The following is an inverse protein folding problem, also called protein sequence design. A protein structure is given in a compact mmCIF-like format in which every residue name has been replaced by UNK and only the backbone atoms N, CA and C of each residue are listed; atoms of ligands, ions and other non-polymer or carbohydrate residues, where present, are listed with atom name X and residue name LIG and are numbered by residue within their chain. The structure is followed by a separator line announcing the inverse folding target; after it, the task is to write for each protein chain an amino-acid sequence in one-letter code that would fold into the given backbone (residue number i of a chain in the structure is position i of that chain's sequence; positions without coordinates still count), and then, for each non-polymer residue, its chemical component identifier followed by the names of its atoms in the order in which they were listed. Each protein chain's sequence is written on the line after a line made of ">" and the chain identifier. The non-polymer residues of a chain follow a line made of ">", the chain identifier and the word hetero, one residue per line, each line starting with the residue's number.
data_IF_568323595377
#
_entry.id   IF_568323595377
#
_cell.length_a   1.000
_cell.length_b   1.000
_cell.length_c   1.000
_cell.angle_alpha   90.00
_cell.angle_beta   90.00
_cell.angle_gamma   90.00
#
_symmetry.space_group_name_H-M   'P 1'
#
loop_
_entity.id
_entity.type
_entity.pdbx_description
1 polymer ?
#
# COMPACT_ATOMS: atom_id res chain seq x y z
N UNK A 1 53.64 -28.59 17.64
CA UNK A 1 53.64 -28.60 19.18
C UNK A 1 53.49 -27.12 19.42
N UNK A 2 52.44 -26.92 20.54
CA UNK A 2 51.86 -26.20 21.15
C UNK A 2 50.22 -25.26 20.68
N UNK A 3 49.48 -25.44 20.99
CA UNK A 3 48.26 -24.13 21.15
C UNK A 3 47.38 -25.01 19.62
N UNK A 4 46.69 -26.08 19.57
CA UNK A 4 45.60 -26.25 19.63
C UNK A 4 45.23 -27.11 20.89
N UNK A 5 44.50 -26.54 21.69
CA UNK A 5 44.16 -26.51 23.49
C UNK A 5 43.90 -25.71 24.30
N UNK A 6 42.67 -25.16 23.36
CA UNK A 6 41.74 -24.27 23.85
C UNK A 6 40.20 -25.05 23.30
N UNK A 7 39.90 -26.27 22.98
CA UNK A 7 38.53 -26.88 23.17
C UNK A 7 38.53 -28.07 24.27
N UNK A 8 38.49 -27.95 25.08
CA UNK A 8 38.98 -29.42 26.00
C UNK A 8 38.56 -28.90 27.44
N UNK A 9 36.81 -29.37 27.46
CA UNK A 9 36.17 -29.58 28.77
C UNK A 9 35.95 -28.83 29.32
N UNK A 10 34.90 -28.44 29.44
CA UNK A 10 33.81 -27.86 30.73
C UNK A 10 32.26 -28.60 30.26
N UNK A 11 31.75 -29.79 29.89
CA UNK A 11 30.46 -30.50 30.44
C UNK A 11 30.32 -30.58 31.68
N UNK A 12 28.91 -29.71 32.12
CA UNK A 12 28.89 -29.84 33.87
C UNK A 12 28.40 -31.57 33.99
N UNK A 13 28.77 -31.78 35.27
CA UNK A 13 28.83 -33.30 35.77
C UNK A 13 27.42 -34.13 35.96
N UNK A 14 26.33 -32.84 35.20
CA UNK A 14 25.06 -32.79 35.00
C UNK A 14 23.88 -33.62 33.71
N UNK A 15 24.87 -34.01 32.72
CA UNK A 15 24.71 -34.36 31.51
C UNK A 15 25.61 -35.72 31.44
N UNK A 16 26.66 -36.21 32.49
CA UNK A 16 27.00 -37.37 32.10
C UNK A 16 26.20 -38.64 32.62
N UNK A 17 24.96 -38.40 33.58
CA UNK A 17 24.58 -39.46 34.05
C UNK A 17 23.19 -39.76 33.30
N UNK A 18 23.03 -39.01 32.25
CA UNK A 18 21.53 -39.51 30.88
C UNK A 18 21.90 -40.75 30.30
N UNK A 19 23.29 -40.73 29.67
CA UNK A 19 23.79 -42.14 28.62
C UNK A 19 24.15 -43.17 28.92
N UNK A 20 23.55 -43.47 30.07
CA UNK A 20 23.41 -45.08 30.23
C UNK A 20 21.70 -45.80 30.56
N UNK A 21 21.18 -45.77 29.67
CA UNK A 21 20.77 -47.30 29.40
C UNK A 21 19.63 -47.48 27.88
N UNK A 22 19.93 -48.49 27.48
CA UNK A 22 19.40 -49.62 26.12
C UNK A 22 18.65 -48.73 24.99
N UNK A 23 19.41 -49.52 24.12
CA UNK A 23 19.12 -49.59 22.86
C UNK A 23 17.73 -50.06 22.71
N UNK A 24 16.81 -49.74 22.16
CA UNK A 24 15.90 -50.12 21.43
C UNK A 24 14.93 -49.17 20.36
N UNK A 25 14.89 -49.45 19.34
CA UNK A 25 14.17 -48.71 18.47
C UNK A 25 14.95 -47.33 17.67
N UNK A 26 15.44 -47.30 16.66
CA UNK A 26 16.00 -46.46 15.45
C UNK A 26 15.05 -45.33 15.53
N UNK A 27 14.88 -44.30 15.93
CA UNK A 27 14.40 -43.67 15.45
C UNK A 27 15.37 -41.82 15.97
N UNK A 28 15.91 -41.37 15.07
CA UNK A 28 16.88 -40.20 15.92
C UNK A 28 15.98 -39.07 17.07
N UNK A 29 16.74 -38.78 17.43
CA UNK A 29 16.02 -38.12 19.00
C UNK A 29 15.46 -36.85 18.73
N UNK A 30 14.30 -37.17 18.89
CA UNK A 30 13.37 -36.22 19.06
C UNK A 30 13.90 -34.75 20.01
N UNK A 31 14.50 -33.91 19.59
CA UNK A 31 15.20 -32.61 20.80
C UNK A 31 13.90 -32.19 21.46
N UNK A 32 13.14 -32.59 22.39
CA UNK A 32 12.00 -32.42 23.25
C UNK A 32 12.84 -31.23 24.03
N UNK A 33 12.82 -30.07 23.80
CA UNK A 33 13.19 -28.63 24.89
C UNK A 33 12.04 -28.44 25.51
N UNK A 34 13.01 -29.27 27.16
CA UNK A 34 11.94 -28.91 28.33
C UNK A 34 11.65 -27.46 28.35
N UNK A 35 10.62 -27.29 28.90
CA UNK A 35 9.89 -25.87 28.89
C UNK A 35 10.75 -25.48 30.55
N UNK A 36 11.71 -25.73 31.34
CA UNK A 36 11.86 -25.87 32.46
C UNK A 36 12.65 -25.03 32.75
N UNK A 37 13.43 -24.14 31.76
CA UNK A 37 14.14 -23.28 31.73
C UNK A 37 13.54 -22.46 32.14
N UNK A 38 12.65 -21.80 32.60
CA UNK A 38 12.37 -20.83 33.44
C UNK A 38 12.91 -20.36 34.90
N UNK A 39 13.69 -19.35 35.44
CA UNK A 39 13.75 -19.56 36.34
C UNK A 39 12.41 -18.40 37.32
N UNK A 40 11.88 -19.52 38.19
CA UNK A 40 10.72 -18.86 38.93
C UNK A 40 11.27 -17.33 39.77
N UNK A 41 11.28 -16.70 39.24
CA UNK A 41 11.30 -15.02 39.48
C UNK A 41 12.18 -14.05 38.47
N UNK A 42 11.61 -14.22 37.15
CA UNK A 42 12.45 -13.20 36.40
C UNK A 42 11.20 -12.40 36.59
N UNK A 43 11.15 -11.47 37.60
CA UNK A 43 10.15 -10.72 37.32
C UNK A 43 9.79 -10.55 36.04
N UNK A 44 8.30 -10.37 35.73
CA UNK A 44 7.45 -9.48 34.57
C UNK A 44 7.96 -7.73 34.19
N UNK A 45 8.99 -7.69 34.45
CA UNK A 45 9.70 -6.33 33.54
C UNK A 45 8.65 -6.49 32.46
N UNK A 46 7.09 -5.87 32.62
CA UNK A 46 6.23 -5.63 31.56
C UNK A 46 6.79 -4.44 31.03
N UNK A 47 7.41 -4.68 29.45
CA UNK A 47 7.90 -3.86 28.48
C UNK A 47 6.85 -3.18 28.12
N UNK A 48 6.23 -2.35 28.98
CA UNK A 48 5.08 -1.60 28.27
C UNK A 48 5.71 -0.65 27.55
N UNK A 49 6.57 -0.84 26.57
CA UNK A 49 6.82 0.37 25.71
C UNK A 49 5.67 1.17 25.70
N UNK A 50 5.46 2.51 25.35
CA UNK A 50 5.00 3.41 25.20
C UNK A 50 4.10 2.55 23.62
N UNK A 51 3.11 1.72 23.83
CA UNK A 51 2.06 1.62 22.45
C UNK A 51 1.37 2.90 22.42
N UNK A 52 2.11 3.35 21.33
CA UNK A 52 1.85 5.11 21.30
C UNK A 52 0.66 4.46 20.16
N UNK A 53 -0.88 4.36 21.03
CA UNK A 53 -1.68 4.13 20.13
C UNK A 53 -2.14 5.35 19.13
N UNK A 54 -1.04 6.06 18.33
CA UNK A 54 -1.74 6.55 17.37
C UNK A 54 -2.92 6.48 17.29
N UNK A 55 -3.60 7.60 17.49
CA UNK A 55 -4.77 7.98 16.94
C UNK A 55 -4.85 7.84 15.84
N UNK A 56 -4.99 6.74 15.24
CA UNK A 56 -5.38 6.30 13.36
C UNK A 56 -6.33 7.62 12.84
N UNK A 57 -7.05 7.61 13.06
CA UNK A 57 -8.12 8.71 12.95
C UNK A 57 -7.62 10.12 13.16
N UNK A 58 -6.85 10.16 13.96
CA UNK A 58 -6.05 11.64 14.04
C UNK A 58 -4.94 11.72 13.07
N UNK A 59 -4.50 10.72 12.38
CA UNK A 59 -3.50 10.50 11.12
C UNK A 59 -3.94 11.15 9.94
N UNK A 60 -5.22 10.75 9.56
CA UNK A 60 -6.01 10.90 8.49
C UNK A 60 -6.03 12.75 8.33
N UNK A 61 -6.26 13.49 9.09
CA UNK A 61 -6.48 14.46 8.98
C UNK A 61 -5.57 15.64 9.78
N UNK A 62 -4.49 14.89 10.08
CA UNK A 62 -2.89 15.95 11.10
C UNK A 62 -2.33 16.37 10.01
N UNK A 63 -1.79 17.62 9.74
CA UNK A 63 -0.95 17.86 8.90
C UNK A 63 -0.94 17.85 7.04
N UNK A 64 -2.44 17.43 6.96
CA UNK A 64 -3.19 17.51 5.82
C UNK A 64 -3.17 19.11 5.56
N UNK A 65 -2.56 18.85 3.90
CA UNK A 65 -2.62 20.68 3.37
C UNK A 65 -4.03 20.48 2.37
N UNK A 66 -5.22 21.06 3.56
CA UNK A 66 -6.62 20.63 2.30
C UNK A 66 -6.54 21.46 1.07
N UNK A 67 -5.93 23.05 1.33
CA UNK A 67 -5.95 23.73 -0.33
C UNK A 67 -5.09 22.46 -1.06
N UNK A 68 -4.17 21.96 -0.84
CA UNK A 68 -3.33 21.35 -2.22
C UNK A 68 -4.49 20.34 -2.52
N UNK A 69 -5.49 19.57 -1.23
CA UNK A 69 -6.14 18.07 -1.58
C UNK A 69 -6.90 19.14 -2.62
N UNK A 70 -7.87 20.28 -2.26
CA UNK A 70 -9.19 20.68 -2.93
C UNK A 70 -8.43 21.37 -4.61
N UNK A 71 -7.27 21.91 -4.15
CA UNK A 71 -7.32 22.45 -5.29
C UNK A 71 -6.25 21.25 -6.38
N UNK A 72 -6.16 20.11 -6.35
CA UNK A 72 -5.11 18.97 -7.24
C UNK A 72 -6.40 17.97 -7.61
N UNK A 73 -7.85 18.14 -6.74
CA UNK A 73 -8.74 17.40 -6.97
C UNK A 73 -9.37 18.07 -8.13
N UNK A 74 -9.42 19.61 -8.18
CA UNK A 74 -10.29 20.28 -8.83
C UNK A 74 -9.24 20.26 -10.05
N UNK A 75 -8.04 20.96 -9.66
CA UNK A 75 -7.32 20.64 -11.38
C UNK A 75 -7.05 18.91 -12.02
N UNK A 76 -6.99 18.11 -11.52
CA UNK A 76 -7.37 16.51 -12.06
C UNK A 76 -8.60 16.60 -12.93
N UNK A 77 -9.56 17.03 -12.16
CA UNK A 77 -11.10 17.13 -12.84
C UNK A 77 -10.99 17.52 -13.54
N UNK A 78 -10.75 19.22 -13.81
CA UNK A 78 -10.54 19.83 -15.61
C UNK A 78 -9.60 19.07 -16.25
N UNK A 79 -8.21 18.66 -16.00
CA UNK A 79 -7.54 18.11 -16.83
C UNK A 79 -8.69 16.60 -17.41
N UNK A 80 -9.31 15.70 -16.54
CA UNK A 80 -10.43 15.52 -17.54
C UNK A 80 -11.28 15.52 -18.47
N UNK A 81 -11.15 17.05 -17.96
CA UNK A 81 -12.61 17.44 -19.02
C UNK A 81 -11.60 17.94 -20.33
N UNK A 82 -10.33 18.08 -20.70
CA UNK A 82 -9.35 18.41 -21.53
C UNK A 82 -9.26 17.37 -22.17
N UNK A 83 -9.10 16.48 -21.57
CA UNK A 83 -8.67 15.10 -22.19
C UNK A 83 -9.93 14.42 -22.82
N UNK A 84 -11.05 14.55 -22.18
CA UNK A 84 -12.24 13.81 -23.17
C UNK A 84 -13.19 14.74 -24.03
N UNK A 85 -12.93 15.53 -24.69
CA UNK A 85 -13.24 16.92 -25.33
C UNK A 85 -13.74 16.02 -26.64
N UNK A 86 -14.30 16.31 -27.52
CA UNK A 86 -14.21 15.85 -28.86
C UNK A 86 -12.87 16.47 -29.97
N UNK A 87 -12.49 17.39 -29.30
CA UNK A 87 -11.42 17.81 -30.14
C UNK A 87 -10.07 17.31 -29.50
N UNK A 88 -9.69 16.62 -28.46
CA UNK A 88 -8.36 16.08 -27.91
C UNK A 88 -8.61 14.42 -28.21
N UNK A 89 -8.81 13.87 -27.47
CA UNK A 89 -9.03 11.97 -27.28
C UNK A 89 -10.61 11.60 -27.55
N UNK A 90 -11.46 12.57 -27.17
CA UNK A 90 -12.73 12.16 -26.67
C UNK A 90 -13.11 11.53 -28.24
N UNK A 91 -13.26 11.35 -28.83
CA UNK A 91 -14.23 11.09 -30.00
C UNK A 91 -14.20 9.60 -29.90
N UNK A 92 -12.18 8.96 -30.43
CA UNK A 92 -11.95 7.50 -30.33
C UNK A 92 -11.63 7.38 -29.37
N UNK A 93 -11.68 8.02 -27.85
CA UNK A 93 -11.94 7.54 -26.66
C UNK A 93 -13.80 6.69 -26.83
N UNK A 94 -14.37 7.71 -27.16
CA UNK A 94 -16.19 7.29 -26.88
C UNK A 94 -16.45 6.18 -27.89
N UNK A 95 -16.13 5.93 -28.81
CA UNK A 95 -15.99 4.81 -29.82
C UNK A 95 -15.67 3.75 -29.62
N UNK A 96 -14.25 3.99 -28.62
CA UNK A 96 -13.91 3.01 -28.11
C UNK A 96 -14.23 2.32 -26.59
N UNK A 97 -15.26 3.19 -26.01
CA UNK A 97 -15.72 3.12 -24.96
C UNK A 97 -17.18 2.73 -25.33
N UNK A 98 -18.06 2.50 -26.28
CA UNK A 98 -19.12 2.71 -26.46
C UNK A 98 -19.86 3.35 -26.01
N UNK A 99 -19.64 4.65 -25.95
CA UNK A 99 -20.43 5.88 -25.60
C UNK A 99 -20.31 7.01 -26.41
N UNK A 100 -21.97 7.97 -26.44
CA UNK A 100 -22.24 9.20 -27.40
C UNK A 100 -21.28 10.29 -26.60
N UNK A 101 -20.64 10.87 -27.17
CA UNK A 101 -20.16 12.44 -26.65
C UNK A 101 -21.95 13.11 -26.77
N UNK A 102 -22.65 13.01 -26.01
CA UNK A 102 -23.60 14.17 -25.71
C UNK A 102 -23.00 15.71 -25.48
N UNK A 103 -24.43 16.38 -25.39
CA UNK A 103 -24.29 17.93 -24.63
C UNK A 103 -24.08 17.84 -23.25
N UNK A 104 -23.31 17.90 -22.18
CA UNK A 104 -23.31 18.29 -21.61
C UNK A 104 -24.23 18.25 -20.20
N UNK A 105 -25.66 18.52 -20.92
CA UNK A 105 -26.71 18.06 -19.92
C UNK A 105 -27.00 16.66 -19.56
N UNK A 106 -26.71 16.05 -20.82
CA UNK A 106 -26.79 14.43 -21.09
C UNK A 106 -26.24 13.73 -20.34
N UNK A 107 -24.93 14.38 -19.78
CA UNK A 107 -24.30 13.52 -18.67
C UNK A 107 -24.68 12.99 -17.87
N UNK A 108 -24.39 11.53 -17.65
CA UNK A 108 -24.70 11.06 -16.14
C UNK A 108 -24.22 11.56 -14.68
N UNK A 109 -25.42 12.33 -13.84
CA UNK A 109 -24.54 13.16 -12.77
C UNK A 109 -24.15 11.93 -11.73
N UNK A 110 -24.40 10.98 -11.68
CA UNK A 110 -24.00 10.04 -11.02
C UNK A 110 -22.08 9.43 -11.09
N UNK A 111 -21.71 9.32 -12.10
CA UNK A 111 -20.82 9.48 -13.09
C UNK A 111 -19.60 10.35 -12.83
N UNK A 112 -20.24 11.64 -13.31
CA UNK A 112 -19.57 12.79 -12.69
C UNK A 112 -19.32 12.79 -11.09
N UNK A 113 -20.24 12.66 -10.85
CA UNK A 113 -20.39 12.67 -8.97
C UNK A 113 -19.17 11.46 -8.80
N UNK A 114 -19.42 10.18 -8.99
CA UNK A 114 -18.39 9.29 -8.10
C UNK A 114 -17.35 9.92 -8.69
N UNK A 115 -16.95 10.41 -9.96
CA UNK A 115 -15.37 11.04 -10.26
C UNK A 115 -14.94 11.85 -9.81
N UNK A 116 -15.36 13.01 -9.58
CA UNK A 116 -15.20 14.16 -8.33
C UNK A 116 -14.86 13.41 -6.77
N UNK A 117 -15.40 13.03 -6.76
CA UNK A 117 -15.47 12.16 -5.18
C UNK A 117 -14.34 11.23 -5.66
N UNK A 118 -13.83 10.14 -6.01
CA UNK A 118 -12.72 9.48 -6.73
C UNK A 118 -11.07 9.93 -6.56
N UNK A 119 -11.52 11.29 -7.27
CA UNK A 119 -10.15 12.73 -7.82
C UNK A 119 -9.73 12.87 -6.16
N UNK A 120 -11.20 13.51 -5.24
CA UNK A 120 -10.72 14.13 -4.39
C UNK A 120 -10.35 13.36 -2.81
N UNK A 121 -10.75 12.14 -2.91
CA UNK A 121 -10.01 10.93 -2.01
C UNK A 121 -8.64 10.64 -2.67
N UNK A 122 -8.74 10.36 -3.61
CA UNK A 122 -7.03 9.63 -4.31
C UNK A 122 -6.53 11.04 -3.85
N UNK A 123 -6.58 12.36 -3.74
CA UNK A 123 -5.40 13.69 -3.82
C UNK A 123 -5.30 13.52 -2.12
N UNK A 124 -6.65 13.23 -1.55
CA UNK A 124 -6.41 13.31 0.15
C UNK A 124 -5.68 12.22 0.70
N UNK A 125 -5.53 11.50 0.06
CA UNK A 125 -4.61 9.89 -0.03
C UNK A 125 -3.34 10.60 -0.02
N UNK A 126 -3.36 10.95 -1.28
CA UNK A 126 -1.41 11.55 -1.71
C UNK A 126 -1.32 12.68 -0.29
N UNK A 127 -1.92 13.43 0.00
CA UNK A 127 -1.58 14.16 0.63
C UNK A 127 -1.32 13.46 2.36
N UNK A 128 -2.13 12.82 2.63
CA UNK A 128 -1.70 11.88 3.91
C UNK A 128 -0.22 10.98 3.73
N UNK A 129 -0.05 10.80 2.62
CA UNK A 129 1.18 10.18 2.55
C UNK A 129 2.24 11.14 2.75
N UNK A 130 2.20 12.47 1.96
CA UNK A 130 2.97 13.56 1.87
C UNK A 130 3.29 13.61 3.46
N UNK A 131 2.03 14.03 4.23
CA UNK A 131 2.35 14.51 5.64
C UNK A 131 3.31 13.56 6.73
N UNK A 132 3.04 11.77 5.76
CA UNK A 132 3.63 10.71 6.99
C UNK A 132 5.20 10.36 6.02
N UNK A 133 5.84 11.43 4.83
CA UNK A 133 6.87 10.93 4.17
C UNK A 133 6.77 9.17 3.69
N UNK A 134 5.57 8.65 3.05
CA UNK A 134 5.28 7.66 2.94
C UNK A 134 4.74 7.72 1.44
N UNK A 135 5.20 8.98 0.62
CA UNK A 135 4.63 9.19 -1.11
C UNK A 135 4.78 8.15 -2.18
N UNK A 136 5.75 7.07 -1.98
CA UNK A 136 5.82 5.92 -2.91
C UNK A 136 4.98 5.06 -2.25
N UNK A 137 4.09 4.75 -1.19
CA UNK A 137 2.95 4.46 -0.80
C UNK A 137 1.80 5.25 -1.36
N UNK A 138 1.82 6.22 -1.62
CA UNK A 138 0.57 6.61 -2.29
C UNK A 138 0.91 6.58 -4.10
N UNK A 139 2.08 6.72 -4.53
CA UNK A 139 2.22 6.35 -6.06
C UNK A 139 1.48 5.25 -6.13
N UNK A 140 2.48 4.15 -5.58
CA UNK A 140 1.93 3.26 -6.11
C UNK A 140 0.83 2.26 -6.01
N UNK A 141 -0.42 3.15 -4.57
CA UNK A 141 -1.69 3.09 -4.31
C UNK A 141 -2.38 3.53 -5.59
N UNK A 142 -2.15 4.74 -6.74
CA UNK A 142 -2.71 5.27 -7.26
C UNK A 142 -2.33 4.37 -8.66
N UNK A 143 -1.41 3.56 -8.89
CA UNK A 143 -1.07 3.14 -9.84
C UNK A 143 -1.48 1.24 -9.54
N UNK A 144 -1.68 0.76 -8.25
CA UNK A 144 -2.94 0.27 -8.52
C UNK A 144 -4.16 0.07 -8.77
N UNK A 145 -4.31 1.25 -8.25
CA UNK A 145 -5.89 2.33 -8.97
C UNK A 145 -6.30 2.02 -10.19
N UNK A 146 -5.41 2.61 -11.24
CA UNK A 146 -5.01 2.30 -12.42
C UNK A 146 -5.10 1.36 -13.25
N UNK A 147 -4.48 0.15 -12.58
CA UNK A 147 -4.58 -1.08 -13.04
C UNK A 147 -6.06 -2.03 -12.88
N UNK A 148 -6.76 -1.63 -11.54
CA UNK A 148 -7.78 -1.99 -11.31
C UNK A 148 -8.74 -1.38 -12.41
N UNK A 149 -9.10 -0.22 -12.78
CA UNK A 149 -9.62 0.37 -13.90
C UNK A 149 -9.27 0.14 -15.14
N UNK A 150 -7.91 -0.43 -15.43
CA UNK A 150 -7.68 -0.73 -16.79
C UNK A 150 -8.11 -2.44 -17.35
N UNK A 151 -8.27 -3.13 -16.01
CA UNK A 151 -8.78 -4.21 -15.69
C UNK A 151 -10.39 -4.48 -16.07
N UNK A 152 -11.36 -3.52 -15.23
CA UNK A 152 -12.66 -3.24 -15.70
C UNK A 152 -13.11 -2.60 -16.79
N UNK A 153 -12.18 -1.64 -17.21
CA UNK A 153 -12.19 -1.52 -19.08
C UNK A 153 -11.60 -2.68 -19.96
N UNK A 154 -11.03 -3.64 -19.40
CA UNK A 154 -10.89 -5.03 -20.15
C UNK A 154 -12.67 -5.75 -19.96
N UNK A 155 -12.92 -6.21 -18.57
CA UNK A 155 -13.99 -7.00 -18.49
C UNK A 155 -15.11 -6.07 -19.53
N UNK A 156 -14.93 -4.85 -19.58
CA UNK A 156 -16.29 -3.86 -20.23
C UNK A 156 -16.06 -3.82 -21.84
N UNK A 157 -14.78 -4.40 -22.56
CA UNK A 157 -14.56 -4.85 -23.80
C UNK A 157 -13.95 -3.53 -24.13
N UNK A 158 -13.72 -2.48 -23.70
CA UNK A 158 -13.05 -1.23 -24.27
C UNK A 158 -12.03 -1.71 -25.23
N UNK A 159 -11.68 -0.44 -26.36
CA UNK A 159 -10.77 -0.45 -27.31
C UNK A 159 -9.34 -0.36 -26.53
N UNK A 160 -8.52 -1.11 -27.20
CA UNK A 160 -6.91 -0.74 -26.87
C UNK A 160 -6.83 1.33 -26.51
N UNK A 161 -7.15 1.55 -27.53
CA UNK A 161 -7.11 3.17 -27.06
C UNK A 161 -8.07 4.15 -26.23
N UNK A 162 -8.97 3.28 -26.10
CA UNK A 162 -9.69 3.94 -24.71
C UNK A 162 -9.38 3.99 -23.84
N UNK A 163 -8.44 2.45 -23.71
CA UNK A 163 -7.75 1.67 -22.21
C UNK A 163 -6.91 2.85 -22.02
N UNK A 164 -5.75 3.18 -23.22
CA UNK A 164 -4.84 3.95 -22.78
C UNK A 164 -4.90 4.95 -22.82
N UNK A 165 -6.23 5.96 -22.87
CA UNK A 165 -6.99 7.40 -22.71
C UNK A 165 -7.00 7.08 -21.14
N UNK A 166 -7.62 6.58 -20.79
CA UNK A 166 -8.03 6.08 -19.31
C UNK A 166 -6.94 6.23 -18.39
N UNK A 167 -5.89 5.34 -19.19
CA UNK A 167 -4.53 5.09 -18.01
C UNK A 167 -3.96 6.22 -17.78
N UNK A 168 -3.83 6.56 -19.35
CA UNK A 168 -3.09 7.98 -19.31
C UNK A 168 -3.42 9.18 -18.53
N UNK A 169 -4.99 9.21 -18.87
CA UNK A 169 -5.74 10.33 -17.90
C UNK A 169 -4.98 10.13 -15.95
N UNK A 170 -5.29 8.43 -15.79
CA UNK A 170 -4.75 8.65 -14.40
C UNK A 170 -3.15 9.03 -13.89
N UNK A 171 -2.82 9.10 -14.97
CA UNK A 171 -1.00 8.99 -14.50
C UNK A 171 -1.23 10.40 -14.48
N UNK A 172 -1.60 10.86 -15.80
CA UNK A 172 -1.51 13.08 -15.83
C UNK A 172 -2.24 13.51 -14.52
N UNK A 173 -3.44 12.90 -14.09
CA UNK A 173 -4.03 13.36 -12.82
C UNK A 173 -3.19 12.79 -11.50
N UNK A 174 -2.09 11.77 -11.29
CA UNK A 174 -1.50 11.29 -10.46
C UNK A 174 -0.14 12.54 -10.36
N UNK A 175 0.04 12.82 -11.63
CA UNK A 175 1.61 14.09 -11.52
C UNK A 175 0.88 15.64 -11.36
N UNK A 176 -0.51 15.82 -12.03
CA UNK A 176 -0.80 17.28 -11.45
C UNK A 176 -1.14 17.42 -9.69
N UNK A 177 -2.01 16.37 -9.20
CA UNK A 177 -2.10 16.16 -7.98
C UNK A 177 -0.37 16.18 -6.79
N UNK A 178 0.56 15.54 -7.44
CA UNK A 178 1.68 15.55 -6.92
C UNK A 178 2.33 17.17 -7.00
N UNK A 179 2.22 17.51 -8.31
CA UNK A 179 2.52 19.34 -8.28
C UNK A 179 2.18 20.00 -7.29
N UNK A 180 0.68 20.54 -7.64
CA UNK A 180 0.23 20.85 -6.91
C UNK A 180 0.40 20.86 -5.31
N UNK A 181 0.64 19.67 -4.82
CA UNK A 181 0.94 19.66 -3.23
C UNK A 181 1.96 19.66 -3.00
N UNK A 182 2.79 20.01 -4.07
CA UNK A 182 4.40 20.26 -4.06
C UNK A 182 4.45 21.59 -3.77
N UNK A 183 3.61 22.49 -4.27
CA UNK A 183 3.51 24.38 -4.33
C UNK A 183 2.86 24.98 -3.25
N UNK A 184 1.96 23.67 -2.71
CA UNK A 184 1.11 24.02 -1.35
C UNK A 184 1.21 23.51 0.01
#
# INVERSE_FOLDING_TARGET
>A
MALLDQVGHRVPPRLAAAACEDDAHGLPPVLVVSQDVYPPGAGHARMRGPMGGGNIMGALFTNVGWLGVIVGAVASFLLGWVVYLPATFGRKWAEGSHVQLGAASQMPLDAMGAQALGLLLMSWVLAICRAQNLLALGVLATLAFAALAWSGATFSQKSLYARNVDAGYWLASLVVMLVVQALL
#
